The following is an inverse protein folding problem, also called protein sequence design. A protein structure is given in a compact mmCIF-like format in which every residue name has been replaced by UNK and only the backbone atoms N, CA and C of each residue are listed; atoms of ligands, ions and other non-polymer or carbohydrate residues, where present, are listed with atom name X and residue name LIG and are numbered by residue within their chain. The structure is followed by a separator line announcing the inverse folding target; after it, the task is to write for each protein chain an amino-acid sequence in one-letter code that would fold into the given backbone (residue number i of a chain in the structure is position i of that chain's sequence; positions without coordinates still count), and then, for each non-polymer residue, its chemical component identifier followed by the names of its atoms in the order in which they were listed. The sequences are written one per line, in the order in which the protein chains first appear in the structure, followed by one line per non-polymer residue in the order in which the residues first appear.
data_IF_903304978511
#
_entry.id   IF_903304978511
#
_cell.length_a   1.000
_cell.length_b   1.000
_cell.length_c   1.000
_cell.angle_alpha   90.00
_cell.angle_beta   90.00
_cell.angle_gamma   90.00
#
_symmetry.space_group_name_H-M   'P 1'
#
loop_
_entity.id
_entity.type
_entity.pdbx_description
1 polymer ?
#
# COMPACT_ATOMS: atom_id res chain seq x y z
N UNK A 1 9.42 -25.93 40.18
CA UNK A 1 9.64 -25.23 39.64
C UNK A 1 9.28 -24.87 38.51
N UNK A 2 8.95 -24.08 38.10
CA UNK A 2 8.04 -23.50 36.77
C UNK A 2 8.94 -22.66 35.77
N UNK A 3 9.49 -23.24 34.82
CA UNK A 3 10.25 -22.30 33.86
C UNK A 3 8.88 -22.21 32.35
N UNK A 4 8.87 -21.04 32.68
CA UNK A 4 7.34 -20.03 31.98
C UNK A 4 8.22 -20.32 30.57
N UNK A 5 7.64 -20.62 29.48
CA UNK A 5 8.35 -20.83 27.87
C UNK A 5 7.60 -19.20 27.61
N UNK A 6 8.41 -18.36 27.03
CA UNK A 6 8.03 -16.84 27.05
C UNK A 6 7.74 -16.76 25.52
N UNK A 7 6.60 -16.51 25.41
CA UNK A 7 5.79 -16.19 23.98
C UNK A 7 6.45 -14.79 23.82
N UNK A 8 7.18 -14.94 22.57
CA UNK A 8 7.19 -13.87 21.89
C UNK A 8 5.74 -13.40 20.98
N UNK A 9 5.20 -12.77 22.09
CA UNK A 9 4.25 -12.00 21.66
C UNK A 9 4.83 -10.44 21.21
N UNK A 10 4.95 -10.76 19.88
CA UNK A 10 5.77 -9.36 19.51
C UNK A 10 4.28 -8.31 19.34
N UNK A 11 4.19 -7.63 20.42
CA UNK A 11 2.99 -6.56 20.40
C UNK A 11 3.80 -5.59 19.90
N UNK A 12 3.21 -5.57 18.09
CA UNK A 12 3.55 -4.44 17.40
C UNK A 12 2.46 -3.37 18.08
N UNK A 13 2.72 -2.13 18.60
CA UNK A 13 2.25 -1.10 18.94
C UNK A 13 0.89 -0.89 17.86
N UNK A 14 -0.32 -0.54 18.23
CA UNK A 14 -1.58 -0.10 17.23
C UNK A 14 -1.41 0.34 16.54
N UNK A 15 0.01 1.65 16.71
CA UNK A 15 0.04 2.98 15.72
C UNK A 15 0.47 2.28 14.10
N UNK A 16 1.69 1.30 14.06
CA UNK A 16 2.07 0.49 12.94
C UNK A 16 1.16 -0.10 12.21
N UNK A 17 -0.06 -0.81 12.27
CA UNK A 17 -1.22 -1.08 11.68
C UNK A 17 -2.11 0.02 11.45
N UNK A 18 -2.79 0.86 12.07
CA UNK A 18 -3.51 1.57 11.61
C UNK A 18 -2.80 2.99 10.54
N UNK A 19 -1.49 3.37 10.39
CA UNK A 19 -0.90 3.70 9.40
C UNK A 19 -0.95 3.36 8.05
N UNK A 20 -1.09 2.07 7.98
CA UNK A 20 -1.68 0.95 6.31
C UNK A 20 -2.87 1.37 5.78
N UNK A 21 -3.69 1.27 6.40
CA UNK A 21 -4.79 1.71 6.16
C UNK A 21 -5.20 3.22 5.92
N UNK A 22 -4.48 4.23 6.40
CA UNK A 22 -4.23 5.54 6.53
C UNK A 22 -3.50 6.15 5.15
N UNK A 23 -2.55 5.28 5.15
CA UNK A 23 -1.82 5.75 3.62
C UNK A 23 -2.44 5.73 2.51
N UNK A 24 -3.43 5.30 2.08
CA UNK A 24 -4.53 5.02 0.46
C UNK A 24 -5.19 6.32 0.90
N UNK A 25 -5.82 6.59 2.02
CA UNK A 25 -6.57 8.15 2.15
C UNK A 25 -5.82 8.97 2.12
N UNK A 26 -4.62 8.85 2.87
CA UNK A 26 -3.74 10.04 2.99
C UNK A 26 -3.31 10.69 1.98
N UNK A 27 -2.94 9.53 0.53
CA UNK A 27 -1.98 10.16 -0.35
C UNK A 27 -3.02 10.31 -0.96
N UNK A 28 -4.66 10.54 -1.56
CA UNK A 28 -5.79 10.91 -2.04
C UNK A 28 -6.04 12.46 -1.17
N UNK A 29 -6.00 12.12 -0.58
CA UNK A 29 -5.76 13.78 0.17
C UNK A 29 -4.99 15.04 -0.11
N UNK A 30 -3.99 14.36 -0.14
CA UNK A 30 -2.34 15.02 -0.52
C UNK A 30 -2.62 15.37 -1.79
N UNK A 31 -2.96 14.40 -2.79
CA UNK A 31 -2.87 14.52 -3.92
C UNK A 31 -4.10 14.07 -4.85
N UNK A 32 -4.92 14.87 -4.49
CA UNK A 32 -6.50 14.50 -4.86
C UNK A 32 -6.45 13.96 -6.58
N UNK A 33 -5.39 14.67 -7.50
CA UNK A 33 -4.99 14.51 -9.27
C UNK A 33 -4.69 13.02 -9.49
N UNK A 34 -4.26 12.34 -8.28
CA UNK A 34 -4.29 10.83 -8.39
C UNK A 34 -5.16 10.10 -8.51
N UNK A 35 -6.61 10.68 -8.25
CA UNK A 35 -7.95 9.52 -8.39
C UNK A 35 -8.18 9.66 -9.66
N UNK A 36 -8.38 7.97 -10.27
CA UNK A 36 -8.15 7.81 -12.02
C UNK A 36 -6.66 7.38 -12.28
N UNK A 37 -5.39 7.19 -11.40
CA UNK A 37 -4.38 7.24 -11.95
C UNK A 37 -3.98 5.65 -12.15
N UNK A 38 -3.28 5.20 -12.52
CA UNK A 38 -2.50 3.90 -12.81
C UNK A 38 -1.41 3.95 -11.48
N UNK A 39 -1.48 3.26 -10.46
CA UNK A 39 -0.27 2.55 -9.18
C UNK A 39 0.22 1.30 -9.96
N UNK A 40 1.69 1.17 -10.14
CA UNK A 40 2.18 0.29 -10.55
C UNK A 40 3.18 0.01 -9.17
N UNK A 41 2.89 -1.69 -8.75
CA UNK A 41 3.67 -2.78 -7.85
C UNK A 41 4.36 -3.57 -8.33
N UNK A 42 5.72 -3.09 -8.23
CA UNK A 42 6.88 -3.83 -8.31
C UNK A 42 7.33 -4.87 -8.17
N UNK A 43 6.93 -6.26 -8.34
CA UNK A 43 7.57 -7.42 -7.92
C UNK A 43 8.54 -7.92 -7.93
N UNK A 44 9.60 -7.63 -9.20
CA UNK A 44 10.91 -7.93 -9.65
C UNK A 44 10.94 -6.60 -10.45
N UNK A 45 12.64 -5.89 -10.92
CA UNK A 45 12.64 -4.86 -11.81
C UNK A 45 12.17 -5.18 -12.92
N UNK A 46 11.46 -6.31 -13.68
CA UNK A 46 11.04 -6.02 -14.72
C UNK A 46 9.59 -6.60 -14.48
N UNK A 47 9.13 -7.10 -13.70
CA UNK A 47 7.63 -7.35 -13.15
C UNK A 47 6.79 -6.52 -12.07
N UNK A 48 5.52 -5.52 -12.94
CA UNK A 48 4.67 -5.35 -11.82
C UNK A 48 3.39 -5.57 -12.65
N UNK A 49 2.68 -4.96 -11.26
CA UNK A 49 1.18 -5.24 -11.47
C UNK A 49 0.40 -4.09 -11.27
N UNK A 50 -0.44 -3.75 -12.09
CA UNK A 50 -1.72 -2.69 -12.29
C UNK A 50 -2.53 -2.41 -11.23
N UNK A 51 -2.64 -1.00 -10.30
CA UNK A 51 -4.14 -1.14 -9.92
C UNK A 51 -4.26 0.29 -9.56
N UNK A 52 -5.72 0.30 -10.12
CA UNK A 52 -6.27 1.72 -10.72
C UNK A 52 -6.61 2.56 -8.86
N UNK A 53 -6.58 3.96 -8.93
CA UNK A 53 -6.45 4.56 -7.66
C UNK A 53 -7.93 4.96 -8.11
N UNK A 54 -8.78 4.50 -7.11
CA UNK A 54 -10.52 4.64 -7.22
C UNK A 54 -10.77 5.00 -6.12
N UNK A 55 -11.97 6.74 -5.94
CA UNK A 55 -11.78 7.58 -5.01
C UNK A 55 -13.34 6.98 -4.63
N UNK A 56 -14.31 6.23 -3.91
CA UNK A 56 -15.25 6.18 -3.61
C UNK A 56 -15.94 7.50 -2.60
N UNK A 57 -16.80 8.05 -4.03
CA UNK A 57 -17.39 9.89 -3.11
C UNK A 57 -18.69 9.35 -2.45
N UNK A 58 -19.44 8.19 -2.34
CA UNK A 58 -20.34 8.08 -1.90
C UNK A 58 -19.86 7.44 -0.34
N UNK A 59 -18.96 6.34 0.06
CA UNK A 59 -18.53 6.12 0.98
C UNK A 59 -17.27 7.22 1.72
N UNK A 60 -17.09 8.32 1.11
CA UNK A 60 -15.79 9.15 1.16
C UNK A 60 -14.38 8.13 1.81
N UNK A 61 -14.37 7.54 0.56
CA UNK A 61 -12.79 6.17 0.41
C UNK A 61 -12.35 6.15 -0.82
N UNK A 62 -10.79 6.42 -0.46
CA UNK A 62 -10.21 5.52 -1.36
C UNK A 62 -9.72 3.92 -1.37
N UNK A 63 -9.51 3.45 -2.47
CA UNK A 63 -9.61 2.13 -3.14
C UNK A 63 -8.58 2.14 -4.05
N UNK A 64 -7.98 0.78 -4.30
CA UNK A 64 -7.12 0.11 -5.61
C UNK A 64 -8.05 -0.94 -6.15
N UNK A 65 -8.61 -0.57 -7.64
CA UNK A 65 -8.86 -1.70 -8.40
C UNK A 65 -7.75 -2.30 -9.03
N UNK A 66 -7.35 -3.97 -8.65
CA UNK A 66 -6.89 -4.97 -9.43
C UNK A 66 -7.32 -4.85 -10.67
N UNK A 67 -7.01 -4.55 -11.20
CA UNK A 67 -7.31 -5.20 -12.90
C UNK A 67 -7.49 -6.62 -13.21
N UNK A 68 -5.91 -7.37 -12.98
CA UNK A 68 -5.68 -8.61 -12.98
C UNK A 68 -6.62 -9.75 -12.01
N UNK A 69 -7.68 -9.10 -11.18
CA UNK A 69 -8.06 -9.69 -10.21
C UNK A 69 -9.59 -9.25 -10.16
N UNK A 70 -10.09 -7.81 -11.11
CA UNK A 70 -11.37 -7.42 -11.26
C UNK A 70 -11.69 -7.30 -9.79
N UNK A 71 -11.25 -6.66 -8.98
CA UNK A 71 -11.41 -6.66 -7.56
C UNK A 71 -10.86 -5.24 -6.81
N UNK A 72 -11.15 -4.41 -5.94
CA UNK A 72 -11.57 -3.41 -5.28
C UNK A 72 -10.83 -3.83 -3.54
N UNK A 73 -9.78 -2.95 -3.81
CA UNK A 73 -8.72 -2.92 -2.41
C UNK A 73 -8.95 -1.86 -1.36
N UNK A 74 -9.27 -2.14 -0.25
CA UNK A 74 -9.22 -0.84 0.87
C UNK A 74 -7.98 -0.17 1.20
N UNK A 75 -6.60 -1.20 1.00
CA UNK A 75 -5.55 -0.72 1.10
C UNK A 75 -4.44 -1.34 0.23
N UNK A 76 -2.90 -0.81 0.01
CA UNK A 76 -2.02 -1.38 -0.49
C UNK A 76 -2.07 -3.03 -0.14
N UNK A 77 -1.99 -2.68 1.13
CA UNK A 77 -1.37 -3.84 1.65
C UNK A 77 -2.32 -5.04 1.56
N UNK A 78 -3.66 -5.15 1.18
CA UNK A 78 -4.70 -6.02 0.62
C UNK A 78 -4.66 -6.46 -0.45
N UNK A 79 -4.44 -5.30 -1.08
CA UNK A 79 -3.87 -5.74 -2.78
C UNK A 79 -2.82 -6.54 -3.20
N UNK A 80 -1.71 -6.17 -2.41
CA UNK A 80 -0.29 -6.88 -2.36
C UNK A 80 -0.76 -8.21 -1.68
N UNK A 81 -0.88 -8.11 -0.51
CA UNK A 81 -1.25 -9.84 -0.25
C UNK A 81 -2.61 -10.45 -1.20
N UNK A 82 -3.07 -9.76 -1.59
CA UNK A 82 -3.99 -11.05 -2.67
C UNK A 82 -3.00 -11.20 -4.00
N UNK A 83 -2.28 -10.54 -4.36
CA UNK A 83 -1.04 -10.64 -5.33
C UNK A 83 -0.44 -12.06 -5.02
N UNK A 84 0.56 -12.13 -3.60
CA UNK A 84 1.28 -12.79 -3.34
C UNK A 84 0.19 -14.15 -2.66
N UNK A 85 -1.18 -14.29 -2.51
CA UNK A 85 -1.72 -15.32 -2.21
C UNK A 85 -2.04 -16.43 -3.18
N UNK A 86 -1.75 -15.98 -4.82
CA UNK A 86 -2.08 -16.57 -5.86
C UNK A 86 -0.89 -17.06 -6.65
N UNK A 87 0.46 -16.73 -5.35
CA UNK A 87 1.67 -16.97 -5.85
C UNK A 87 2.38 -16.29 -7.35
N UNK A 88 1.92 -15.05 -7.13
CA UNK A 88 2.38 -14.25 -8.32
C UNK A 88 4.05 -13.62 -7.92
N UNK A 89 3.87 -13.35 -7.01
CA UNK A 89 5.58 -13.02 -6.25
C UNK A 89 5.46 -14.21 -5.54
N UNK A 90 7.01 -14.32 -4.91
CA UNK A 90 7.79 -14.62 -3.89
C UNK A 90 8.11 -13.52 -2.99
N UNK A 91 8.33 -13.57 -1.74
CA UNK A 91 9.20 -12.40 -0.51
C UNK A 91 8.34 -11.57 0.25
N UNK A 92 8.89 -11.11 1.20
CA UNK A 92 8.76 -9.70 1.80
C UNK A 92 8.90 -8.41 1.32
N UNK A 93 7.21 -8.06 0.56
CA UNK A 93 8.25 -6.29 0.20
C UNK A 93 6.39 -5.31 1.04
N UNK A 94 7.44 -4.30 0.97
CA UNK A 94 6.54 -3.08 1.85
C UNK A 94 6.34 -2.50 0.68
N UNK A 95 4.39 -2.52 0.78
CA UNK A 95 3.54 -2.33 0.26
C UNK A 95 4.27 -0.44 -0.27
N UNK A 96 4.54 -0.02 0.51
CA UNK A 96 4.40 2.03 0.43
C UNK A 96 6.11 1.97 -0.48
N UNK A 97 7.13 0.96 -0.27
CA UNK A 97 8.54 1.59 -1.08
C UNK A 97 8.38 0.39 -2.16
N UNK A 98 7.34 -0.01 -2.89
CA UNK A 98 7.29 -0.78 -4.27
C UNK A 98 6.27 -0.26 -5.04
N UNK A 99 5.32 0.79 -4.61
CA UNK A 99 4.51 1.60 -5.77
C UNK A 99 4.71 2.31 -5.92
N UNK A 100 4.32 2.84 -7.36
CA UNK A 100 5.03 3.90 -7.80
C UNK A 100 4.18 4.48 -8.77
N UNK A 101 3.75 5.78 -9.43
CA UNK A 101 3.21 6.36 -10.16
C UNK A 101 3.38 6.09 -11.66
N UNK A 102 4.28 5.34 -12.15
CA UNK A 102 4.39 5.30 -13.58
C UNK A 102 5.46 3.96 -14.00
N UNK A 103 5.15 3.27 -14.25
CA UNK A 103 5.46 2.00 -14.74
C UNK A 103 7.48 1.86 -15.59
N UNK A 104 7.80 2.63 -14.29
CA UNK A 104 9.41 2.68 -13.78
C UNK A 104 9.82 3.07 -12.39
N UNK A 105 10.75 1.90 -12.17
CA UNK A 105 10.89 1.81 -10.55
C UNK A 105 12.07 2.79 -9.81
N UNK A 106 12.57 3.86 -10.60
CA UNK A 106 13.46 4.89 -11.00
C UNK A 106 12.32 5.91 -10.56
N UNK A 107 11.16 6.06 -10.78
CA UNK A 107 10.14 6.88 -10.41
C UNK A 107 9.72 7.50 -9.33
N UNK A 108 8.68 8.29 -9.20
CA UNK A 108 8.29 8.67 -7.68
C UNK A 108 7.79 7.61 -7.38
N UNK A 109 8.36 7.16 -5.99
CA UNK A 109 7.48 6.23 -5.36
C UNK A 109 6.02 7.24 -4.64
N UNK A 110 5.46 6.03 -4.35
CA UNK A 110 4.32 6.76 -3.40
C UNK A 110 4.59 7.25 -1.64
N UNK A 111 6.02 6.20 -1.37
CA UNK A 111 6.60 6.32 -0.19
C UNK A 111 7.32 8.02 0.01
N UNK A 112 7.98 8.45 -1.61
CA UNK A 112 8.33 9.88 -1.25
C UNK A 112 7.43 11.22 -1.63
N UNK A 113 6.22 10.74 -2.02
CA UNK A 113 5.05 11.61 -2.06
C UNK A 113 4.71 11.81 -0.67
N UNK A 114 4.74 10.65 0.39
CA UNK A 114 3.95 10.57 1.68
C UNK A 114 4.91 11.22 2.06
N UNK A 115 5.75 11.14 1.88
CA UNK A 115 7.30 11.83 3.09
C UNK A 115 7.68 12.93 2.77
N UNK A 116 7.66 13.95 1.60
CA UNK A 116 7.55 15.30 0.74
C UNK A 116 6.18 16.21 1.42
N UNK A 117 4.82 15.46 1.80
CA UNK A 117 4.06 15.77 2.51
C UNK A 117 3.95 15.71 4.15
N UNK A 118 5.35 15.89 4.73
CA UNK A 118 5.81 15.54 6.13
C UNK A 118 5.82 17.37 6.17
N UNK A 119 4.14 17.73 6.37
CA UNK A 119 3.68 19.22 6.38
C UNK A 119 4.49 19.38 8.33
N UNK A 120 5.15 20.04 8.21
CA UNK A 120 5.35 20.81 9.75
C UNK A 120 4.34 20.85 10.53
N UNK A 121 4.26 20.34 11.69
CA UNK A 121 2.96 20.52 12.39
C UNK A 121 3.28 22.17 12.57
N UNK A 122 1.77 23.07 12.56
CA UNK A 122 1.83 24.52 13.02
C UNK A 122 1.49 23.77 14.59
#
# INVERSE_FOLDING_TARGET
MGEQLMKCDIDIPPSKRQKREEVLQELICIRPNLKGKIVYFFSTLDKYFEGVLFYNTKEKKAQIYCNKRNQMFKTFSQWINSLKKRGLFKGFRSAITTIFLEPDPISLSIATILHNSDHKPY
#
